data_IF_380431784022
#
_entry.id   IF_380431784022
#
_cell.length_a   1.000
_cell.length_b   1.000
_cell.length_c   1.000
_cell.angle_alpha   90.00
_cell.angle_beta   90.00
_cell.angle_gamma   90.00
#
_symmetry.space_group_name_H-M   'P 1'
#
loop_
_entity.id
_entity.type
_entity.pdbx_description
1 polymer ?
#
# COMPACT_ATOMS: atom_id res chain seq x y z
N UNK A 1 -2.21 -10.52 34.12
CA UNK A 1 -0.54 -10.23 34.31
C UNK A 1 -0.23 -10.55 32.54
N UNK A 2 -1.52 -10.23 31.94
CA UNK A 2 -1.20 -10.35 30.42
C UNK A 2 -0.98 -9.16 29.51
N UNK A 3 -1.36 -7.70 29.91
CA UNK A 3 -1.08 -6.68 29.14
C UNK A 3 0.68 -6.16 29.10
N UNK A 4 1.27 -6.82 29.75
CA UNK A 4 2.42 -6.48 30.30
C UNK A 4 4.05 -7.20 29.11
N UNK A 5 2.94 -8.06 29.61
CA UNK A 5 3.68 -9.76 28.59
C UNK A 5 3.75 -9.54 27.15
N UNK A 6 2.48 -9.21 26.27
CA UNK A 6 1.97 -8.68 24.57
C UNK A 6 2.96 -7.30 24.66
N UNK A 7 2.74 -6.47 25.81
CA UNK A 7 3.83 -5.29 25.21
C UNK A 7 5.31 -5.22 24.82
N UNK A 8 5.83 -6.85 25.71
CA UNK A 8 7.10 -6.99 25.41
C UNK A 8 7.31 -7.51 24.38
N UNK A 9 6.55 -8.44 23.94
CA UNK A 9 6.15 -9.45 22.60
C UNK A 9 6.42 -8.70 21.59
N UNK A 10 5.93 -7.49 21.89
CA UNK A 10 5.28 -6.80 20.71
C UNK A 10 6.42 -5.75 20.16
N UNK A 11 7.03 -5.10 21.36
CA UNK A 11 8.75 -4.36 21.49
C UNK A 11 9.77 -5.32 20.79
N UNK A 12 9.70 -6.61 21.39
CA UNK A 12 11.01 -7.29 20.48
C UNK A 12 10.59 -7.77 19.01
N UNK A 13 9.13 -7.98 18.65
CA UNK A 13 9.16 -7.77 17.44
C UNK A 13 9.07 -7.26 16.68
N UNK A 14 9.42 -5.43 17.31
CA UNK A 14 8.93 -4.31 16.34
C UNK A 14 10.25 -4.24 16.09
N UNK A 15 11.60 -4.41 16.96
CA UNK A 15 12.71 -4.91 16.99
C UNK A 15 13.32 -5.72 15.90
N UNK A 16 12.90 -6.62 15.95
CA UNK A 16 13.23 -7.81 15.05
C UNK A 16 12.91 -7.75 13.32
N UNK A 17 11.64 -7.14 13.23
CA UNK A 17 11.46 -6.09 12.33
C UNK A 17 12.22 -5.23 11.89
N UNK A 18 12.41 -4.35 12.33
CA UNK A 18 13.17 -3.04 13.08
C UNK A 18 15.00 -3.80 11.60
N UNK A 19 15.38 -4.40 12.78
CA UNK A 19 16.68 -5.31 12.10
C UNK A 19 16.70 -5.57 10.97
N UNK A 20 15.59 -5.82 10.39
CA UNK A 20 14.87 -6.00 8.90
C UNK A 20 14.95 -5.33 8.01
N UNK A 21 15.13 -4.16 8.22
CA UNK A 21 14.84 -2.90 7.77
C UNK A 21 15.69 -2.40 6.06
N UNK A 22 16.48 -2.23 6.35
CA UNK A 22 17.69 -2.56 5.26
C UNK A 22 17.26 -3.30 4.24
N UNK A 23 17.27 -4.67 4.48
CA UNK A 23 16.28 -5.79 3.59
C UNK A 23 15.29 -5.61 3.00
N UNK A 24 14.84 -4.82 4.08
CA UNK A 24 12.84 -4.63 2.97
C UNK A 24 12.89 -3.93 2.27
N UNK A 25 14.21 -2.24 2.52
CA UNK A 25 14.02 -1.62 1.86
C UNK A 25 14.79 -1.87 0.11
N UNK A 26 15.47 -2.85 0.47
CA UNK A 26 16.34 -3.22 -0.83
C UNK A 26 15.18 -4.18 -1.23
N UNK A 27 14.68 -5.12 -0.79
CA UNK A 27 13.46 -5.86 -1.88
C UNK A 27 12.67 -5.20 -2.37
N UNK A 28 11.94 -3.79 -1.76
CA UNK A 28 11.18 -3.10 -2.18
C UNK A 28 11.06 -1.78 -3.30
N UNK A 29 12.87 -1.62 -3.17
CA UNK A 29 13.74 -1.17 -4.75
C UNK A 29 13.52 -2.10 -5.53
N UNK A 30 13.85 -3.57 -5.04
CA UNK A 30 14.39 -4.45 -6.58
C UNK A 30 12.50 -4.32 -7.05
N UNK A 31 12.11 -4.50 -6.27
CA UNK A 31 10.29 -4.72 -7.04
C UNK A 31 9.35 -3.54 -7.75
N UNK A 32 9.91 -2.28 -6.86
CA UNK A 32 9.53 -1.18 -7.84
C UNK A 32 9.92 -0.52 -9.05
N UNK A 33 11.87 -0.98 -9.05
CA UNK A 33 12.31 -1.04 -10.58
C UNK A 33 12.34 -1.98 -11.36
N UNK A 34 11.33 -3.30 -11.29
CA UNK A 34 10.74 -4.08 -11.95
C UNK A 34 9.68 -3.38 -12.82
N UNK A 35 8.59 -2.71 -11.85
CA UNK A 35 7.45 -2.06 -12.24
C UNK A 35 7.75 -0.94 -13.31
N UNK A 36 8.69 0.12 -12.87
CA UNK A 36 9.40 0.91 -13.37
C UNK A 36 10.10 0.99 -15.05
N UNK A 37 10.74 -0.43 -14.90
CA UNK A 37 11.75 -0.76 -16.05
C UNK A 37 10.96 -1.30 -17.10
N UNK A 38 9.75 -2.38 -16.55
CA UNK A 38 8.59 -2.62 -17.25
C UNK A 38 8.13 -1.94 -18.36
N UNK A 39 8.81 -1.53 -19.95
CA UNK A 39 7.89 -0.59 -20.64
C UNK A 39 7.07 -0.10 -20.68
N UNK A 40 6.58 1.35 -20.22
CA UNK A 40 5.26 1.82 -20.39
C UNK A 40 5.29 2.35 -21.55
N UNK A 41 4.19 2.56 -22.51
CA UNK A 41 4.66 2.60 -23.74
C UNK A 41 4.63 4.36 -23.54
N UNK A 42 4.67 5.03 -22.52
CA UNK A 42 4.45 6.47 -22.32
C UNK A 42 4.91 6.57 -20.83
N UNK A 43 6.27 6.12 -20.77
CA UNK A 43 7.38 6.86 -19.69
C UNK A 43 7.07 8.78 -20.37
N UNK A 44 6.18 9.52 -20.04
CA UNK A 44 6.58 11.01 -20.57
C UNK A 44 7.99 11.42 -20.06
N UNK A 45 8.90 10.67 -20.59
CA UNK A 45 10.24 11.86 -20.66
C UNK A 45 9.86 13.26 -20.31
N UNK A 46 10.36 13.73 -19.30
CA UNK A 46 9.77 14.93 -18.69
C UNK A 46 8.72 15.12 -17.96
N UNK A 47 9.47 15.95 -16.73
CA UNK A 47 8.85 16.55 -15.41
C UNK A 47 7.27 17.11 -15.87
N UNK A 48 6.28 16.73 -16.11
CA UNK A 48 5.02 16.77 -16.81
C UNK A 48 4.13 17.46 -15.99
N UNK A 49 4.97 18.86 -15.72
CA UNK A 49 4.22 19.82 -16.18
C UNK A 49 3.04 19.71 -17.59
N UNK A 50 2.39 19.24 -17.55
CA UNK A 50 0.94 18.71 -18.87
C UNK A 50 1.20 20.61 -19.19
N UNK A 51 1.99 20.28 -20.43
CA UNK A 51 1.72 21.74 -21.55
C UNK A 51 -0.23 22.20 -21.15
N UNK A 52 -0.53 22.75 -20.94
CA UNK A 52 -1.68 23.51 -20.81
C UNK A 52 -1.88 24.70 -22.14
N UNK A 53 -0.95 25.48 -22.07
CA UNK A 53 -1.08 26.37 -23.34
C UNK A 53 0.15 27.65 -23.10
N UNK A 54 0.85 27.90 -23.98
CA UNK A 54 1.21 29.44 -24.14
C UNK A 54 0.40 30.48 -23.89
N UNK A 55 0.62 31.34 -22.84
CA UNK A 55 0.28 32.50 -22.67
C UNK A 55 1.01 33.62 -22.93
N UNK A 56 0.86 34.90 -22.91
CA UNK A 56 1.46 36.39 -23.23
C UNK A 56 1.91 36.32 -21.51
N UNK A 57 3.52 36.38 -21.30
CA UNK A 57 4.08 37.25 -20.12
C UNK A 57 3.27 37.80 -19.57
N UNK A 58 3.13 38.28 -18.58
CA UNK A 58 2.39 39.01 -17.70
C UNK A 58 3.91 39.79 -16.78
N UNK A 59 3.72 41.21 -16.46
CA UNK A 59 4.45 41.77 -15.41
C UNK A 59 4.00 41.27 -14.18
N UNK A 60 5.01 40.44 -13.64
CA UNK A 60 5.10 39.70 -12.26
C UNK A 60 5.28 38.09 -12.89
N UNK A 61 5.53 37.91 -13.77
CA UNK A 61 6.41 36.39 -14.32
C UNK A 61 7.14 36.42 -13.48
N UNK A 62 7.84 35.33 -13.24
CA UNK A 62 9.14 34.89 -13.02
C UNK A 62 10.08 34.42 -14.24
N UNK A 63 11.05 35.52 -14.88
CA UNK A 63 12.23 35.00 -16.01
C UNK A 63 11.81 33.45 -16.43
N UNK A 64 12.67 32.86 -15.24
CA UNK A 64 12.68 31.39 -16.15
C UNK A 64 11.58 30.91 -16.37
N UNK A 65 10.03 30.92 -16.01
CA UNK A 65 8.98 30.52 -16.57
C UNK A 65 9.01 31.15 -18.61
N UNK A 66 9.99 31.69 -18.91
CA UNK A 66 9.55 32.29 -20.31
C UNK A 66 10.22 30.81 -21.34
N UNK A 67 9.39 30.54 -21.72
CA UNK A 67 9.86 29.76 -22.99
C UNK A 67 10.74 30.56 -24.25
N UNK A 68 11.82 30.78 -24.13
CA UNK A 68 12.42 31.45 -25.12
C UNK A 68 12.55 31.19 -26.56
N UNK A 69 12.16 29.73 -26.77
CA UNK A 69 12.19 28.99 -28.01
C UNK A 69 11.07 28.77 -28.81
N UNK A 70 9.75 29.40 -27.87
CA UNK A 70 8.48 29.91 -28.78
C UNK A 70 8.12 31.08 -29.38
N UNK A 71 9.33 31.98 -27.94
CA UNK A 71 9.22 33.83 -27.93
C UNK A 71 10.04 33.75 -28.79
N UNK A 72 10.73 33.37 -29.76
CA UNK A 72 11.83 33.79 -30.78
C UNK A 72 10.91 33.28 -32.07
N UNK A 73 9.49 33.16 -31.64
CA UNK A 73 9.39 32.97 -33.58
C UNK A 73 7.97 33.63 -33.09
N UNK A 74 7.63 34.53 -32.63
CA UNK A 74 6.87 35.47 -32.36
C UNK A 74 7.50 36.75 -32.60
N UNK A 75 6.97 37.92 -33.30
CA UNK A 75 7.63 39.33 -32.88
C UNK A 75 7.20 40.15 -32.32
N UNK A 76 8.29 40.45 -31.15
CA UNK A 76 7.77 41.36 -29.32
C UNK A 76 6.74 40.58 -29.02
N UNK A 77 6.65 39.06 -28.88
CA UNK A 77 6.43 38.25 -27.56
C UNK A 77 6.51 37.83 -26.74
N UNK A 78 7.03 38.08 -25.66
CA UNK A 78 7.04 36.62 -24.91
C UNK A 78 6.45 35.75 -24.18
N UNK A 79 6.60 33.94 -24.71
CA UNK A 79 5.28 33.08 -24.07
C UNK A 79 5.75 32.67 -22.71
N UNK A 80 4.63 32.49 -21.69
CA UNK A 80 5.37 32.11 -20.60
C UNK A 80 4.57 30.94 -20.98
N UNK A 81 5.22 29.18 -20.76
CA UNK A 81 4.83 28.04 -20.50
C UNK A 81 4.14 27.91 -19.27
N UNK A 82 2.15 27.48 -19.40
CA UNK A 82 1.55 27.78 -18.38
C UNK A 82 1.71 25.68 -18.51
N UNK A 83 1.89 25.48 -17.13
CA UNK A 83 2.28 24.22 -17.15
C UNK A 83 0.59 23.98 -16.00
N UNK A 84 -0.54 22.87 -16.00
CA UNK A 84 -1.07 22.44 -15.43
C UNK A 84 -0.91 22.09 -13.95
N UNK A 85 -1.16 22.79 -12.71
CA UNK A 85 -0.16 22.67 -11.79
C UNK A 85 -1.40 21.72 -11.35
N UNK A 86 -1.35 19.89 -10.99
CA UNK A 86 -1.62 18.95 -10.80
C UNK A 86 -1.57 19.14 -9.52
N UNK A 87 -1.92 19.55 -8.04
CA UNK A 87 -1.74 18.92 -6.97
C UNK A 87 -0.90 17.71 -6.12
N UNK A 88 0.21 17.50 -5.94
CA UNK A 88 0.52 16.08 -5.74
C UNK A 88 -0.40 15.56 -4.91
N UNK A 89 -1.09 14.53 -5.20
CA UNK A 89 -1.58 13.66 -4.23
C UNK A 89 -1.39 13.48 -3.06
N UNK A 90 -1.86 12.99 -2.56
CA UNK A 90 -1.53 12.31 -0.57
C UNK A 90 -1.80 10.91 -1.09
N UNK A 91 -1.16 10.12 -0.69
CA UNK A 91 -1.06 8.76 -0.93
C UNK A 91 -0.93 8.54 0.88
N UNK A 92 -1.61 7.53 1.37
CA UNK A 92 -1.51 7.50 3.08
C UNK A 92 -1.59 5.72 2.57
N UNK A 93 -0.58 5.44 3.57
CA UNK A 93 0.14 3.87 4.03
C UNK A 93 -0.97 3.50 5.48
N UNK A 94 -1.25 2.27 4.70
CA UNK A 94 -0.93 1.44 6.44
C UNK A 94 -0.76 -0.31 6.30
N UNK A 95 -0.07 -0.49 7.50
CA UNK A 95 0.15 -2.14 6.77
C UNK A 95 -0.19 -2.81 8.33
N UNK A 96 -0.82 -3.88 8.10
CA UNK A 96 -0.97 -4.63 9.46
C UNK A 96 -0.05 -5.08 10.48
N UNK A 97 -0.52 -4.34 11.50
CA UNK A 97 0.44 -5.11 12.75
C UNK A 97 0.23 -6.58 13.65
N UNK A 98 -0.71 -6.78 12.92
CA UNK A 98 -1.72 -8.55 13.86
C UNK A 98 -0.43 -9.35 14.45
N UNK A 99 -0.59 -9.81 15.69
CA UNK A 99 0.09 -11.38 16.31
C UNK A 99 0.33 -12.52 14.35
N UNK A 100 -1.03 -12.51 14.03
CA UNK A 100 -1.21 -13.83 13.41
C UNK A 100 -0.77 -12.86 11.64
N UNK A 101 -0.63 -12.11 11.41
CA UNK A 101 0.09 -11.54 10.55
C UNK A 101 1.47 -11.71 9.95
N UNK A 102 2.03 -12.44 10.82
CA UNK A 102 3.91 -12.80 10.92
C UNK A 102 3.41 -13.98 10.89
N UNK A 103 3.10 -14.49 10.41
CA UNK A 103 2.64 -15.87 9.93
C UNK A 103 3.49 -16.59 8.95
N UNK A 104 4.28 -17.22 8.72
CA UNK A 104 5.17 -17.67 7.35
C UNK A 104 5.23 -19.07 7.10
N UNK A 105 5.14 -19.64 5.85
CA UNK A 105 5.07 -21.59 5.62
C UNK A 105 6.40 -21.50 4.69
N UNK A 106 6.66 -20.46 3.89
CA UNK A 106 8.13 -19.75 3.31
C UNK A 106 9.14 -19.64 3.50
N UNK A 107 10.10 -18.55 2.83
CA UNK A 107 11.09 -17.70 3.15
C UNK A 107 10.99 -16.85 4.19
N UNK A 108 9.62 -16.17 3.60
CA UNK A 108 9.31 -14.86 4.33
C UNK A 108 7.72 -14.73 5.02
N UNK A 109 7.25 -14.10 5.94
CA UNK A 109 6.26 -13.89 6.89
C UNK A 109 5.01 -13.19 5.89
N UNK A 110 3.77 -13.35 6.11
CA UNK A 110 3.19 -12.11 5.56
C UNK A 110 3.14 -10.97 5.68
N UNK A 111 3.20 -10.63 6.73
CA UNK A 111 3.59 -9.54 7.38
C UNK A 111 5.16 -8.74 6.95
N UNK A 112 6.40 -9.63 6.71
CA UNK A 112 7.49 -9.39 5.76
C UNK A 112 7.34 -8.66 4.59
N UNK A 113 6.64 -9.27 3.76
CA UNK A 113 6.14 -9.50 2.13
C UNK A 113 5.19 -8.37 2.16
N UNK A 114 4.20 -8.03 2.82
CA UNK A 114 3.34 -7.15 3.04
C UNK A 114 3.95 -5.53 3.01
N UNK A 115 4.85 -5.90 4.11
CA UNK A 115 5.97 -4.31 4.40
C UNK A 115 6.72 -4.06 3.04
N UNK A 116 7.42 -5.13 2.17
CA UNK A 116 7.57 -4.86 0.90
C UNK A 116 6.69 -4.43 -0.19
N UNK A 117 5.42 -5.13 0.09
CA UNK A 117 4.15 -4.12 -0.81
C UNK A 117 4.32 -2.80 -0.65
N UNK A 118 4.37 -2.66 0.36
CA UNK A 118 3.91 -1.55 1.08
C UNK A 118 4.73 -0.53 0.77
N UNK A 119 6.58 -0.27 0.85
CA UNK A 119 7.06 0.08 0.48
C UNK A 119 7.30 0.26 -0.31
N UNK A 120 6.90 -0.51 -1.88
CA UNK A 120 7.00 -0.75 -2.66
C UNK A 120 6.59 0.67 -3.49
N UNK A 121 5.26 0.54 -2.91
CA UNK A 121 3.80 1.29 -3.51
C UNK A 121 4.56 2.87 -2.80
N UNK A 122 5.48 2.64 -1.72
CA UNK A 122 5.29 4.16 -1.22
C UNK A 122 7.00 4.41 -2.56
N UNK A 123 7.46 4.00 -2.80
CA UNK A 123 8.56 4.42 -3.86
C UNK A 123 8.06 4.80 -4.94
N UNK A 124 6.79 4.10 -6.06
CA UNK A 124 6.71 4.55 -6.66
C UNK A 124 5.48 5.70 -6.56
N UNK A 125 4.64 6.09 -5.64
CA UNK A 125 4.22 7.08 -5.63
C UNK A 125 5.46 8.25 -5.61
N UNK A 126 6.05 8.21 -4.19
CA UNK A 126 7.49 9.38 -4.51
C UNK A 126 8.27 9.47 -5.62
N UNK A 127 8.35 8.34 -6.37
CA UNK A 127 8.59 8.55 -8.11
C UNK A 127 7.68 9.38 -8.91
N UNK A 128 6.47 9.02 -8.73
CA UNK A 128 5.63 10.13 -9.29
C UNK A 128 5.62 11.12 -8.89
N UNK A 129 5.91 11.95 -7.67
CA UNK A 129 5.97 12.96 -7.30
C UNK A 129 4.77 13.00 -5.82
N UNK A 130 4.61 12.47 -6.00
CA UNK A 130 3.30 12.00 -4.53
C UNK A 130 3.88 12.64 -3.44
N UNK A 131 2.84 12.81 -2.52
CA UNK A 131 2.84 12.68 -0.89
C UNK A 131 2.86 11.17 -0.57
N UNK A 132 3.49 10.89 0.31
CA UNK A 132 3.63 9.78 0.67
C UNK A 132 3.56 9.92 2.52
N UNK A 133 2.49 9.46 3.58
CA UNK A 133 2.55 9.35 4.32
C UNK A 133 1.74 8.02 5.12
N UNK A 134 1.50 7.41 6.85
CA UNK A 134 0.87 6.83 6.97
C UNK A 134 -0.20 7.15 7.86
N UNK A 135 -1.40 6.58 7.85
CA UNK A 135 -2.28 6.55 8.07
C UNK A 135 -2.53 6.60 9.44
N UNK A 136 -3.05 7.54 10.18
CA UNK A 136 -3.53 7.72 11.30
C UNK A 136 -2.47 8.06 12.11
N UNK A 137 -1.34 8.78 11.69
CA UNK A 137 -0.01 9.29 12.04
C UNK A 137 -0.16 10.81 12.49
N UNK A 138 0.62 11.46 13.07
CA UNK A 138 0.65 12.46 13.50
C UNK A 138 1.53 13.45 12.10
N UNK A 139 2.87 12.88 12.05
CA UNK A 139 3.66 13.26 11.00
C UNK A 139 2.96 13.56 9.72
N UNK A 140 3.74 14.84 8.92
CA UNK A 140 2.84 15.12 7.54
C UNK A 140 2.97 14.11 6.68
N UNK A 141 2.55 14.17 5.68
CA UNK A 141 2.45 13.27 4.22
C UNK A 141 4.37 13.77 3.59
N UNK A 142 4.75 13.14 3.49
CA UNK A 142 6.32 13.76 2.85
C UNK A 142 6.58 13.27 1.42
N UNK A 143 7.38 13.93 0.72
CA UNK A 143 7.32 14.29 -0.72
C UNK A 143 9.44 14.12 -0.89
N UNK A 144 9.32 13.30 -2.31
CA UNK A 144 10.62 13.18 -2.27
C UNK A 144 11.76 11.46 -1.89
N UNK A 145 12.56 11.53 -3.02
CA UNK A 145 13.23 10.17 -2.32
C UNK A 145 14.00 9.70 -1.26
N UNK A 146 14.27 11.17 -0.11
CA UNK A 146 15.01 11.11 0.99
C UNK A 146 13.64 10.87 2.05
N UNK A 147 12.62 10.88 1.60
CA UNK A 147 11.41 10.34 2.67
C UNK A 147 11.47 9.18 2.85
N UNK A 148 11.43 8.29 2.15
CA UNK A 148 11.97 6.44 1.96
C UNK A 148 11.98 5.64 3.28
N UNK A 149 13.21 5.72 4.24
CA UNK A 149 13.59 5.80 5.57
C UNK A 149 12.56 6.05 6.56
N UNK A 150 12.31 7.42 6.31
CA UNK A 150 11.63 8.05 7.63
C UNK A 150 9.86 7.39 7.57
N UNK A 151 9.38 7.35 6.33
CA UNK A 151 8.38 6.46 5.92
C UNK A 151 8.48 5.39 6.38
N UNK A 152 9.40 4.49 6.30
CA UNK A 152 9.42 3.14 6.71
C UNK A 152 9.55 2.96 8.20
N UNK A 153 10.40 3.58 8.74
CA UNK A 153 10.44 3.87 10.39
C UNK A 153 9.11 3.79 10.78
N UNK A 154 8.27 4.96 9.90
CA UNK A 154 7.32 5.33 11.14
C UNK A 154 6.18 4.13 11.04
N UNK A 155 6.06 3.36 9.63
CA UNK A 155 5.09 2.39 8.91
C UNK A 155 5.37 1.16 10.59
N UNK A 156 6.82 0.81 10.78
CA UNK A 156 6.98 0.23 11.50
C UNK A 156 6.66 0.52 12.91
N UNK A 157 6.64 1.53 13.09
CA UNK A 157 6.02 2.22 14.34
C UNK A 157 4.34 2.01 14.78
N UNK A 158 4.04 2.25 13.53
CA UNK A 158 2.47 2.36 13.53
C UNK A 158 1.60 0.84 14.32
N UNK A 159 0.55 1.30 14.84
CA UNK A 159 -0.08 0.45 15.46
C UNK A 159 -0.98 -0.88 14.43
N UNK A 160 -1.61 -1.58 15.21
CA UNK A 160 -1.98 -3.15 14.89
C UNK A 160 -3.03 -3.21 14.20
N UNK A 161 -4.01 -2.12 14.72
CA UNK A 161 -5.31 -1.90 14.05
C UNK A 161 -5.29 -0.96 13.17
N UNK A 162 -6.43 -1.37 12.23
CA UNK A 162 -7.19 0.03 11.79
C UNK A 162 -7.05 1.66 12.39
N UNK A 163 -6.56 2.63 11.82
CA UNK A 163 -6.67 4.11 12.17
C UNK A 163 -8.64 4.42 12.05
N UNK A 164 -8.87 4.92 13.71
CA UNK A 164 -10.67 5.30 14.03
C UNK A 164 -10.36 6.72 13.12
N UNK A 165 -9.67 7.47 12.64
CA UNK A 165 -9.41 8.59 12.05
C UNK A 165 -9.75 8.98 10.73
N UNK A 166 -10.28 9.81 10.36
CA UNK A 166 -10.40 10.17 9.29
C UNK A 166 -9.26 11.24 8.49
N UNK A 167 -9.06 10.20 7.23
CA UNK A 167 -7.89 10.40 6.88
C UNK A 167 -7.98 11.84 5.97
N UNK A 168 -7.05 12.30 5.22
CA UNK A 168 -6.43 13.77 4.85
C UNK A 168 -7.38 13.67 3.61
N UNK A 169 -8.23 14.62 3.36
CA UNK A 169 -9.73 15.29 2.21
C UNK A 169 -8.73 14.71 1.09
N UNK A 170 -9.58 13.71 -0.02
CA UNK A 170 -8.78 13.62 -1.35
C UNK A 170 -7.96 12.66 -1.68
N UNK A 171 -7.56 11.98 -0.13
CA UNK A 171 -6.26 11.22 -0.34
C UNK A 171 -6.55 10.15 -0.49
N UNK A 172 -5.78 8.57 -1.25
CA UNK A 172 -5.69 7.86 -1.55
C UNK A 172 -4.67 6.90 -0.51
N UNK A 173 -5.55 6.19 -0.28
CA UNK A 173 -5.09 5.32 1.52
C UNK A 173 -5.34 3.74 0.60
N UNK A 174 -3.97 3.22 1.06
CA UNK A 174 -3.25 1.86 0.92
C UNK A 174 -3.35 1.05 2.19
N UNK A 175 -3.92 -0.07 2.19
CA UNK A 175 -4.36 -0.61 2.99
C UNK A 175 -3.62 -2.01 2.99
N UNK A 176 -2.86 -2.73 3.52
CA UNK A 176 -2.04 -4.00 3.33
C UNK A 176 -2.10 -5.14 4.44
N UNK A 177 -2.68 -6.06 4.58
CA UNK A 177 -3.32 -7.24 5.99
C UNK A 177 -3.71 -7.78 5.20
N UNK A 178 -3.49 -9.42 6.13
CA UNK A 178 -4.16 -10.73 6.01
C UNK A 178 -6.09 -10.28 6.17
N UNK A 179 -6.30 -9.43 7.10
CA UNK A 179 -7.40 -8.93 6.93
C UNK A 179 -8.15 -10.41 7.59
N UNK A 180 -7.97 -11.33 8.52
CA UNK A 180 -8.57 -12.10 9.22
C UNK A 180 -9.61 -11.96 10.26
N UNK A 181 -9.45 -10.26 10.77
CA UNK A 181 -10.77 -10.22 11.58
C UNK A 181 -11.74 -9.47 11.09
N UNK A 182 -12.91 -9.02 11.89
CA UNK A 182 -14.35 -8.48 11.25
C UNK A 182 -13.98 -7.89 9.78
N UNK A 183 -14.78 -8.19 8.99
CA UNK A 183 -14.98 -7.33 7.74
C UNK A 183 -15.87 -5.88 8.27
N UNK A 184 -16.46 -5.99 9.38
CA UNK A 184 -16.88 -4.65 9.28
C UNK A 184 -15.92 -3.85 9.80
N UNK A 185 -14.99 -3.80 10.48
CA UNK A 185 -13.70 -3.04 10.16
C UNK A 185 -12.61 -2.33 9.19
N UNK A 186 -13.28 -3.32 8.13
CA UNK A 186 -12.54 -2.89 6.76
C UNK A 186 -13.64 -1.65 6.02
N UNK A 187 -14.68 -2.46 5.93
CA UNK A 187 -15.89 -1.51 5.90
C UNK A 187 -16.31 -0.10 6.61
N UNK A 188 -16.17 -0.05 8.17
CA UNK A 188 -15.79 0.93 8.55
C UNK A 188 -14.78 2.25 8.27
N UNK A 189 -13.62 1.21 7.79
CA UNK A 189 -12.36 2.26 7.06
C UNK A 189 -12.52 2.53 5.92
N UNK A 190 -13.11 1.96 4.67
CA UNK A 190 -14.27 2.87 3.82
C UNK A 190 -14.43 3.73 3.35
N UNK A 191 -15.23 3.23 4.50
CA UNK A 191 -16.70 4.29 4.87
C UNK A 191 -16.11 5.92 5.25
N UNK A 192 -15.28 5.67 6.07
CA UNK A 192 -14.45 6.78 6.56
C UNK A 192 -13.60 7.63 5.72
N UNK A 193 -13.12 6.68 4.83
CA UNK A 193 -11.85 7.64 3.67
C UNK A 193 -12.89 7.87 2.61
N UNK A 194 -14.24 7.60 2.14
CA UNK A 194 -14.89 8.02 1.43
C UNK A 194 -15.45 9.26 1.82
N UNK A 195 -16.18 9.44 3.04
CA UNK A 195 -16.45 10.44 3.86
C UNK A 195 -15.56 11.67 3.69
N UNK A 196 -14.13 11.09 3.70
CA UNK A 196 -12.98 12.32 3.34
C UNK A 196 -12.77 12.51 1.85
N UNK A 197 -13.82 12.12 0.96
CA UNK A 197 -13.33 11.93 -0.19
C UNK A 197 -12.65 11.48 -1.43
N UNK A 198 -12.05 10.34 -0.65
CA UNK A 198 -10.83 9.78 -0.91
C UNK A 198 -11.09 8.04 -1.32
N UNK A 199 -10.10 7.55 -1.87
CA UNK A 199 -10.29 5.79 -2.36
C UNK A 199 -9.28 5.40 -1.77
N UNK A 200 -9.58 4.35 -1.56
CA UNK A 200 -9.00 3.21 -0.83
C UNK A 200 -8.49 1.70 -1.58
N UNK A 201 -7.55 1.28 -1.25
CA UNK A 201 -7.27 0.08 -2.18
C UNK A 201 -6.67 -0.70 -0.82
N UNK A 202 -7.51 -1.73 -0.45
CA UNK A 202 -7.14 -3.07 0.31
C UNK A 202 -5.88 -4.29 -0.27
N UNK A 203 -5.44 -4.75 -0.52
CA UNK A 203 -4.37 -5.35 -0.50
C UNK A 203 -4.37 -6.90 1.13
N UNK A 204 -4.85 -7.83 0.05
CA UNK A 204 -5.33 -9.25 1.32
C UNK A 204 -3.78 -9.92 1.28
N UNK A 205 -2.40 -10.18 1.96
CA UNK A 205 -1.87 -10.98 1.88
C UNK A 205 -2.10 -12.29 2.36
N UNK A 206 -1.47 -13.13 1.96
CA UNK A 206 -1.68 -15.03 2.15
C UNK A 206 -0.84 -15.51 2.01
N UNK A 207 -1.03 -16.84 3.00
CA UNK A 207 0.64 -17.68 2.98
C UNK A 207 -0.45 -18.80 2.00
N UNK A 208 0.73 -19.56 1.41
CA UNK A 208 0.06 -20.70 0.52
C UNK A 208 -0.35 -22.08 1.26
N UNK A 209 0.09 -22.21 2.46
CA UNK A 209 -0.36 -23.36 3.26
C UNK A 209 -2.18 -22.80 3.68
N UNK A 210 -2.10 -21.92 4.14
CA UNK A 210 -3.62 -20.96 3.74
C UNK A 210 -4.57 -21.17 2.73
N UNK A 211 -3.92 -20.90 2.17
CA UNK A 211 -4.52 -20.95 0.26
C UNK A 211 -4.82 -22.61 0.14
N UNK A 212 -3.55 -23.32 -0.07
CA UNK A 212 -3.75 -24.83 -0.45
C UNK A 212 -4.42 -25.89 0.17
N UNK A 213 -3.98 -25.26 1.65
CA UNK A 213 -4.50 -26.52 2.97
C UNK A 213 -3.48 -28.01 2.49
N UNK A 214 -2.66 -27.96 2.42
CA UNK A 214 -1.75 -29.13 2.24
C UNK A 214 -1.50 -30.18 3.39
N UNK A 215 -2.36 -30.18 4.37
CA UNK A 215 -2.47 -30.68 5.55
C UNK A 215 -2.90 -32.61 5.35
N UNK A 216 -2.20 -33.25 6.61
CA UNK A 216 -3.03 -34.56 6.29
C UNK A 216 -2.43 -34.75 7.50
N UNK A 217 -3.56 -35.73 7.87
CA UNK A 217 -3.04 -36.85 9.22
C UNK A 217 -3.18 -36.08 10.35
N UNK A 218 -2.79 -36.13 11.60
CA UNK A 218 -2.60 -35.58 13.02
C UNK A 218 -2.40 -34.35 12.60
N UNK A 219 -2.51 -33.46 12.82
CA UNK A 219 -2.38 -31.93 12.70
C UNK A 219 -2.72 -31.65 14.21
N UNK A 220 -1.50 -30.19 14.58
CA UNK A 220 -1.80 -29.15 15.91
C UNK A 220 -1.65 -28.40 15.39
N UNK A 221 -2.67 -27.42 15.08
CA UNK A 221 -2.90 -25.56 14.31
C UNK A 221 -2.60 -24.91 15.85
N UNK A 222 -1.46 -23.96 15.50
CA UNK A 222 -1.34 -23.77 17.05
C UNK A 222 -1.80 -21.75 16.39
N UNK A 223 -2.65 -21.04 16.84
CA UNK A 223 -2.55 -19.77 17.14
C UNK A 223 -1.40 -18.89 17.76
N UNK A 224 -1.19 -17.76 17.16
CA UNK A 224 -0.13 -16.77 18.13
C UNK A 224 -0.62 -16.70 19.99
N UNK A 225 -2.34 -16.62 19.96
CA UNK A 225 -3.01 -17.01 21.46
C UNK A 225 -3.43 -18.45 21.69
N UNK A 226 -2.90 -18.99 23.03
CA UNK A 226 -3.13 -20.03 23.16
C UNK A 226 -4.49 -20.67 23.17
N UNK A 227 -5.45 -19.66 23.37
CA UNK A 227 -6.94 -20.15 22.98
C UNK A 227 -7.07 -20.34 21.43
N UNK A 228 -5.91 -20.50 21.03
CA UNK A 228 -6.50 -20.50 18.88
C UNK A 228 -5.66 -22.27 18.64
N UNK A 229 -5.42 -22.99 19.70
CA UNK A 229 -4.72 -24.38 19.47
C UNK A 229 -5.70 -25.01 19.18
N UNK A 230 -6.01 -25.50 18.00
CA UNK A 230 -7.14 -26.74 17.20
C UNK A 230 -6.03 -27.65 17.27
N UNK A 231 -6.53 -28.70 17.61
CA UNK A 231 -6.31 -30.25 16.62
C UNK A 231 -7.30 -31.22 16.67
N UNK A 232 -6.20 -31.49 15.34
CA UNK A 232 -7.29 -32.41 13.94
C UNK A 232 -6.57 -33.51 14.32
N UNK A 233 -7.29 -34.64 14.65
CA UNK A 233 -7.05 -35.74 14.02
C UNK A 233 -6.45 -36.46 12.50
N UNK A 234 -7.22 -36.16 12.05
CA UNK A 234 -7.46 -35.76 10.52
C UNK A 234 -7.54 -34.64 10.02
N UNK A 235 -6.69 -33.97 9.43
CA UNK A 235 -6.49 -32.54 8.89
C UNK A 235 -7.51 -32.40 7.77
N UNK A 236 -7.18 -33.60 6.65
CA UNK A 236 -7.97 -33.22 5.41
C UNK A 236 -9.62 -33.33 5.93
N UNK A 237 -9.75 -34.12 6.92
CA UNK A 237 -11.33 -34.27 6.91
C UNK A 237 -11.97 -32.59 7.23
N UNK A 238 -10.86 -31.78 7.39
CA UNK A 238 -11.55 -30.57 7.67
C UNK A 238 -11.30 -28.91 6.80
N UNK A 239 -10.54 -29.39 5.41
CA UNK A 239 -10.01 -29.24 4.38
C UNK A 239 -11.30 -28.21 3.90
N UNK A 240 -12.58 -28.90 3.31
CA UNK A 240 -13.30 -28.71 2.35
C UNK A 240 -14.12 -27.36 3.37
N UNK A 241 -14.44 -27.53 4.65
CA UNK A 241 -15.37 -26.52 5.53
C UNK A 241 -14.15 -25.45 5.36
N UNK A 242 -13.48 -25.21 6.08
CA UNK A 242 -11.81 -24.41 5.92
C UNK A 242 -11.98 -23.56 4.70
N UNK A 243 -11.74 -23.89 3.53
CA UNK A 243 -12.05 -23.63 1.99
C UNK A 243 -12.96 -23.01 1.86
N UNK A 244 -14.03 -23.05 2.13
CA UNK A 244 -15.37 -22.60 2.11
C UNK A 244 -15.48 -21.67 3.24
N UNK A 245 -15.00 -21.56 4.44
CA UNK A 245 -15.00 -20.27 5.38
C UNK A 245 -14.09 -19.96 4.66
N UNK A 246 -12.97 -19.57 4.29
CA UNK A 246 -12.14 -18.79 3.42
C UNK A 246 -12.94 -17.76 2.49
N UNK A 247 -13.51 -18.72 1.51
CA UNK A 247 -14.04 -17.94 0.45
C UNK A 247 -15.47 -16.97 0.83
N UNK A 248 -16.07 -17.54 1.94
CA UNK A 248 -17.01 -16.56 2.06
C UNK A 248 -16.53 -15.32 2.94
N UNK A 249 -15.35 -16.04 3.52
CA UNK A 249 -14.83 -14.43 4.11
C UNK A 249 -14.39 -13.57 3.32
N UNK A 250 -13.53 -13.81 1.89
CA UNK A 250 -13.13 -13.00 0.44
C UNK A 250 -14.59 -12.53 -0.03
N UNK A 251 -15.56 -12.74 -0.06
CA UNK A 251 -16.69 -12.38 -0.81
C UNK A 251 -17.43 -11.53 0.51
N UNK A 252 -17.03 -11.78 1.83
CA UNK A 252 -17.16 -10.84 2.96
C UNK A 252 -16.62 -9.41 2.79
N UNK A 253 -14.84 -9.44 2.75
CA UNK A 253 -14.06 -8.40 2.29
C UNK A 253 -14.26 -8.00 1.00
N UNK A 254 -14.61 -8.28 0.11
CA UNK A 254 -15.09 -7.47 -1.17
C UNK A 254 -16.90 -7.27 -1.40
N UNK A 255 -17.32 -7.46 -0.46
CA UNK A 255 -18.62 -7.22 -0.13
C UNK A 255 -18.66 -5.61 0.59
N UNK A 256 -18.01 -5.81 1.98
CA UNK A 256 -17.40 -4.63 2.06
C UNK A 256 -16.58 -3.14 2.42
N UNK A 257 -16.74 -3.28 0.73
CA UNK A 257 -15.76 -2.68 -0.14
C UNK A 257 -16.57 -2.44 -1.72
N UNK A 258 -17.60 -0.97 -1.75
CA UNK A 258 -18.03 -0.77 -2.86
C UNK A 258 -18.87 0.27 -3.32
N UNK A 259 -17.59 1.25 -3.11
CA UNK A 259 -17.30 2.32 -3.58
C UNK A 259 -16.46 2.70 -5.21
N UNK A 260 -17.05 3.54 -6.38
CA UNK A 260 -15.94 3.60 -7.46
C UNK A 260 -14.58 4.01 -6.74
N UNK A 261 -13.98 3.28 -7.39
CA UNK A 261 -12.19 3.25 -7.22
C UNK A 261 -11.70 2.27 -6.05
N UNK A 262 -12.82 1.46 -5.78
CA UNK A 262 -12.26 0.56 -4.50
C UNK A 262 -11.99 -0.38 -4.93
N UNK A 263 -10.43 -0.89 -4.47
CA UNK A 263 -10.72 -2.47 -4.63
C UNK A 263 -9.94 -3.36 -3.53
N UNK A 264 -10.22 -4.67 -3.64
CA UNK A 264 -9.54 -5.61 -2.92
C UNK A 264 -9.06 -6.51 -3.89
N UNK A 265 -7.91 -6.38 -3.22
CA UNK A 265 -6.40 -7.63 -4.40
C UNK A 265 -6.37 -8.50 -3.19
N UNK A 266 -6.25 -9.88 -3.55
CA UNK A 266 -5.35 -10.78 -3.39
C UNK A 266 -4.36 -11.04 -3.58
N UNK A 267 -3.04 -11.61 -2.62
CA UNK A 267 -1.55 -11.52 -3.01
C UNK A 267 -1.24 -12.76 -2.22
N UNK A 268 -1.03 -13.93 -3.21
CA UNK A 268 -0.04 -14.90 -2.04
C UNK A 268 1.54 -14.41 -2.12
N UNK A 269 1.87 -15.01 -1.20
CA UNK A 269 3.57 -14.66 -0.52
C UNK A 269 4.36 -15.48 -1.26
N UNK A 270 4.24 -16.30 -1.98
CA UNK A 270 5.11 -16.74 -3.08
C UNK A 270 4.86 -16.81 -4.22
N UNK A 271 4.06 -15.46 -4.29
CA UNK A 271 4.04 -14.95 -6.12
C UNK A 271 4.67 -13.60 -6.02
N UNK A 272 5.57 -13.66 -7.35
CA UNK A 272 6.27 -12.42 -7.98
C UNK A 272 5.28 -11.12 -7.41
N UNK A 273 6.01 -10.16 -6.83
CA UNK A 273 4.97 -8.41 -6.39
C UNK A 273 4.44 -8.09 -7.87
N UNK A 274 5.64 -8.02 -8.17
CA UNK A 274 4.99 -7.16 -9.64
C UNK A 274 3.69 -7.03 -10.08
N UNK A 275 3.08 -8.34 -10.69
CA UNK A 275 1.64 -8.09 -11.29
C UNK A 275 0.49 -7.29 -10.15
N UNK A 276 1.27 -7.74 -9.32
CA UNK A 276 0.01 -6.76 -7.92
C UNK A 276 0.77 -5.26 -7.78
N UNK A 277 1.75 -4.71 -7.85
CA UNK A 277 2.46 -3.43 -8.04
C UNK A 277 1.87 -2.68 -9.52
N UNK A 278 2.06 -3.44 -10.36
CA UNK A 278 1.43 -2.88 -11.86
C UNK A 278 -0.09 -2.77 -11.66
N UNK A 279 -1.14 -3.89 -11.41
CA UNK A 279 -2.12 -3.69 -11.12
C UNK A 279 -2.60 -2.41 -10.13
N UNK A 280 -2.08 -1.94 -8.84
CA UNK A 280 -2.62 -1.34 -8.09
C UNK A 280 -1.95 0.44 -8.57
N UNK A 281 -0.89 0.19 -9.29
CA UNK A 281 -0.12 1.64 -10.40
C UNK A 281 -1.27 1.95 -11.32
N UNK A 282 -2.13 1.46 -11.91
CA UNK A 282 -3.30 1.57 -12.88
C UNK A 282 -4.34 2.00 -12.20
N UNK A 283 -4.91 1.34 -11.19
CA UNK A 283 -6.18 1.88 -10.05
C UNK A 283 -5.17 3.37 -9.89
N UNK A 284 -4.17 3.59 -9.82
CA UNK A 284 -3.54 5.31 -9.02
C UNK A 284 -3.88 6.17 -10.45
N UNK A 285 -3.27 5.47 -11.71
CA UNK A 285 -3.22 6.23 -12.68
C UNK A 285 -4.52 6.69 -13.32
N UNK A 286 -5.77 6.12 -12.92
CA UNK A 286 -6.82 6.36 -13.43
C UNK A 286 -7.18 5.26 -14.29
N UNK A 287 -6.43 4.66 -14.94
CA UNK A 287 -6.59 3.72 -15.89
C UNK A 287 -8.05 2.92 -15.78
N UNK A 288 -8.53 2.92 -15.25
CA UNK A 288 -9.81 1.65 -14.63
C UNK A 288 -10.91 2.26 -15.61
N UNK A 289 -11.23 1.96 -17.00
CA UNK A 289 -12.23 2.16 -17.71
C UNK A 289 -13.56 1.57 -16.66
#
# INVERSE_FOLDING_TARGET
MTGAQERISLERRAAETAARLPDLIARAEAAAQVVMSGRHPRQKEGRSDTFWQFRDYAQGDPVSSIDWRQSSKLDRRLLVRQTEWEQPQTVLLWCGGGEDFDYGSGEETKRFRGLTITLALAILALRSGERVGIWGSEEPPRAGQHALPLIAEELLRQGAELPRVAPRQGALVLLVSDFHDDPQALSDAFTRIRDARGHATAIVVEDPKETDFPFQGSQRFEGPRAERRKFFGEASAVREGYLDLRQQHHAALSDAVRGPGEAVLFHRSDEPTTPLLLQVNQIFAGESR
#
